data_IF_451607370437
#
_entry.id   IF_451607370437
#
_cell.length_a   1.000
_cell.length_b   1.000
_cell.length_c   1.000
_cell.angle_alpha   90.00
_cell.angle_beta   90.00
_cell.angle_gamma   90.00
#
_symmetry.space_group_name_H-M   'P 1'
#
loop_
_entity.id
_entity.type
_entity.pdbx_description
1 polymer ?
#
# COMPACT_ATOMS: atom_id res chain seq x y z
N UNK A 1 -27.54 -10.81 11.02
CA UNK A 1 -25.98 -10.29 10.84
C UNK A 1 -25.72 -10.60 9.14
N UNK A 2 -25.50 -9.66 8.44
CA UNK A 2 -24.81 -9.81 7.45
C UNK A 2 -23.32 -10.34 7.37
N UNK A 3 -23.31 -11.63 6.86
CA UNK A 3 -21.90 -12.59 6.64
C UNK A 3 -21.38 -11.99 5.52
N UNK A 4 -20.33 -10.27 5.71
CA UNK A 4 -19.62 -10.01 4.70
C UNK A 4 -18.03 -10.66 4.12
N UNK A 5 -18.91 -11.72 3.80
CA UNK A 5 -18.19 -13.17 3.03
C UNK A 5 -17.33 -12.50 1.73
N UNK A 6 -16.16 -12.98 1.26
CA UNK A 6 -15.72 -12.17 0.19
C UNK A 6 -14.28 -11.14 0.75
N UNK A 7 -13.46 -11.13 -0.73
CA UNK A 7 -12.15 -10.51 -0.75
C UNK A 7 -12.82 -9.39 -1.35
N UNK A 8 -11.52 -8.22 -1.95
CA UNK A 8 -12.16 -7.23 -2.98
C UNK A 8 -10.10 -7.49 -3.36
N UNK A 9 -10.20 -8.16 -4.59
CA UNK A 9 -8.82 -7.25 -5.23
C UNK A 9 -8.28 -6.34 -5.42
N UNK A 10 -7.14 -5.54 -5.07
CA UNK A 10 -6.83 -4.10 -4.65
C UNK A 10 -5.97 -3.57 -5.42
N UNK A 11 -5.80 -3.08 -6.58
CA UNK A 11 -4.40 -2.84 -6.88
C UNK A 11 -3.88 -1.55 -6.50
N UNK A 12 -2.57 -1.44 -6.12
CA UNK A 12 -1.80 0.06 -5.82
C UNK A 12 -1.22 0.31 -7.07
N UNK A 13 -1.12 1.62 -7.49
CA UNK A 13 -0.33 2.44 -8.33
C UNK A 13 0.67 3.38 -7.66
N UNK A 14 1.58 3.16 -7.72
CA UNK A 14 2.71 4.21 -7.61
C UNK A 14 3.42 4.87 -8.73
N UNK A 15 3.39 6.72 -9.09
CA UNK A 15 4.51 6.99 -10.09
C UNK A 15 5.37 7.51 -9.00
N UNK A 16 6.58 7.39 -9.47
CA UNK A 16 7.86 8.28 -8.13
C UNK A 16 8.66 8.87 -10.05
N UNK A 17 9.01 10.22 -9.55
CA UNK A 17 10.15 10.87 -10.14
C UNK A 17 11.49 10.52 -9.68
N UNK A 18 12.04 9.87 -10.62
CA UNK A 18 13.67 9.20 -10.23
C UNK A 18 14.27 10.59 -9.59
N UNK A 19 14.03 11.56 -10.53
CA UNK A 19 14.99 12.79 -9.79
C UNK A 19 14.50 13.09 -7.85
N UNK A 20 13.09 13.31 -7.65
CA UNK A 20 12.25 13.97 -6.65
C UNK A 20 11.82 12.42 -5.29
N UNK A 21 13.09 11.33 -5.24
CA UNK A 21 12.79 10.66 -4.02
C UNK A 21 14.11 10.36 -4.10
N UNK A 22 14.66 9.71 -2.50
CA UNK A 22 16.04 9.22 -2.14
C UNK A 22 15.53 7.61 -3.04
N UNK A 23 14.88 7.36 -3.56
CA UNK A 23 14.50 5.87 -4.24
C UNK A 23 15.43 5.67 -4.84
N UNK A 24 16.08 4.79 -4.63
CA UNK A 24 17.54 4.19 -5.63
C UNK A 24 16.41 2.84 -6.18
N UNK A 25 16.26 2.53 -7.26
CA UNK A 25 15.68 1.65 -7.60
C UNK A 25 16.07 0.15 -8.05
N UNK A 26 17.40 -0.07 -7.42
CA UNK A 26 18.33 -1.00 -8.02
C UNK A 26 18.67 -1.57 -6.72
N UNK A 27 18.70 -0.69 -5.16
CA UNK A 27 18.76 -1.21 -3.90
C UNK A 27 17.20 -0.94 -3.13
N UNK A 28 16.54 -0.45 -3.24
CA UNK A 28 15.48 0.08 -2.18
C UNK A 28 14.03 -0.61 -2.58
N UNK A 29 13.83 -1.01 -1.71
CA UNK A 29 12.25 -1.66 -1.90
C UNK A 29 11.33 -0.78 -1.82
N UNK A 30 10.26 -0.41 -2.32
CA UNK A 30 8.99 0.32 -1.74
C UNK A 30 7.96 -0.61 -1.43
N UNK A 31 7.29 -0.29 -0.77
CA UNK A 31 5.95 -1.20 0.25
C UNK A 31 4.53 -0.59 0.16
N UNK A 32 3.33 -0.87 0.13
CA UNK A 32 2.35 -0.48 0.71
C UNK A 32 2.46 -1.01 2.43
N UNK A 33 1.65 -1.21 3.15
CA UNK A 33 1.47 -1.13 4.51
C UNK A 33 0.34 -0.35 5.06
N UNK A 34 -0.28 -1.43 6.16
CA UNK A 34 -1.70 -1.07 6.21
C UNK A 34 -1.64 -0.41 8.00
N UNK A 35 -2.44 0.45 8.54
CA UNK A 35 -2.74 0.37 9.41
C UNK A 35 -3.42 -1.37 10.51
N UNK A 36 -4.37 -1.60 9.88
CA UNK A 36 -4.59 -3.10 10.76
C UNK A 36 -3.78 -4.24 10.43
N UNK A 37 -3.39 -4.84 11.94
CA UNK A 37 -2.99 -5.97 12.47
C UNK A 37 -3.05 -7.22 11.56
N UNK A 38 -4.07 -7.44 10.76
CA UNK A 38 -3.84 -8.63 9.70
C UNK A 38 -3.58 -8.65 8.57
N UNK A 39 -2.86 -6.98 8.36
CA UNK A 39 -2.40 -6.95 7.07
C UNK A 39 -1.49 -6.55 7.58
N UNK A 40 -0.25 -6.95 8.16
CA UNK A 40 0.63 -6.76 8.96
C UNK A 40 1.33 -5.16 9.76
N UNK A 41 0.22 -4.66 9.53
CA UNK A 41 0.16 -3.46 11.22
C UNK A 41 1.00 -2.75 10.21
N UNK A 42 1.88 -1.26 10.62
CA UNK A 42 2.80 -0.61 10.28
C UNK A 42 3.92 -0.98 10.94
N UNK A 43 3.98 -1.86 11.72
CA UNK A 43 5.59 -2.49 12.12
C UNK A 43 5.26 -4.37 12.53
N UNK A 44 5.52 -4.59 11.05
CA UNK A 44 5.68 -6.02 10.70
C UNK A 44 6.26 -6.69 12.04
N UNK A 45 6.03 -8.29 12.26
CA UNK A 45 7.00 -9.03 12.62
C UNK A 45 7.34 -9.61 12.01
N UNK A 46 8.24 -10.62 11.79
CA UNK A 46 9.13 -11.16 10.40
C UNK A 46 8.33 -12.07 9.82
N UNK A 47 7.03 -12.27 10.67
CA UNK A 47 6.56 -13.58 9.87
C UNK A 47 5.08 -12.72 9.38
N UNK A 48 4.90 -11.34 9.43
CA UNK A 48 3.82 -10.54 8.95
C UNK A 48 3.62 -10.44 7.52
N UNK A 49 3.00 -10.62 6.68
CA UNK A 49 2.83 -10.70 5.22
C UNK A 49 3.30 -8.75 4.69
N UNK A 50 3.89 -8.66 4.36
CA UNK A 50 4.65 -7.91 3.35
C UNK A 50 4.24 -7.14 1.96
N UNK A 51 3.44 -6.57 1.45
CA UNK A 51 3.27 -6.00 -0.02
C UNK A 51 4.52 -5.27 -0.64
N UNK A 52 5.25 -5.89 -1.49
CA UNK A 52 6.56 -4.79 -2.15
C UNK A 52 5.70 -4.72 -3.13
N UNK A 53 5.71 -3.87 -3.66
CA UNK A 53 5.90 -3.04 -5.01
C UNK A 53 6.45 -2.88 -6.35
N UNK A 54 6.02 -3.74 -7.22
CA UNK A 54 7.31 -4.13 -8.10
C UNK A 54 6.97 -2.84 -9.43
N UNK A 55 8.44 -2.55 -9.76
CA UNK A 55 8.49 -1.77 -11.23
C UNK A 55 7.65 -2.58 -12.19
N UNK A 56 7.00 -1.68 -12.74
CA UNK A 56 6.42 -2.22 -13.76
C UNK A 56 6.74 -1.71 -15.40
N UNK A 57 7.02 -0.49 -15.55
CA UNK A 57 7.91 0.14 -16.28
C UNK A 57 8.53 1.84 -16.13
N UNK A 58 9.41 2.19 -16.78
CA UNK A 58 10.37 3.75 -16.67
C UNK A 58 10.12 4.05 -17.93
N UNK A 59 9.58 5.40 -17.67
CA UNK A 59 9.10 6.44 -18.81
C UNK A 59 9.63 8.14 -18.51
N UNK A 60 9.83 8.74 -19.41
CA UNK A 60 10.18 10.20 -18.77
C UNK A 60 10.92 10.40 -17.37
N UNK A 61 11.46 9.32 -17.27
CA UNK A 61 12.05 10.03 -15.93
C UNK A 61 11.14 9.47 -15.00
N UNK A 62 10.19 9.12 -14.66
CA UNK A 62 9.18 8.43 -14.15
C UNK A 62 9.28 7.03 -13.97
N UNK A 63 9.03 6.40 -12.68
CA UNK A 63 8.97 4.73 -12.00
C UNK A 63 7.36 4.49 -11.79
N UNK A 64 7.14 3.50 -12.64
CA UNK A 64 5.45 3.54 -12.14
C UNK A 64 5.61 1.96 -11.83
N UNK A 65 5.33 2.23 -10.60
CA UNK A 65 5.57 0.39 -9.47
C UNK A 65 3.81 0.54 -9.09
N UNK A 66 3.63 -1.35 -8.84
CA UNK A 66 1.93 -1.48 -8.68
C UNK A 66 2.20 -3.08 -7.72
N UNK A 67 1.19 -3.13 -6.70
CA UNK A 67 1.52 -4.17 -5.99
C UNK A 67 -0.55 -4.59 -6.37
N UNK A 68 -0.54 -6.10 -5.98
CA UNK A 68 -1.50 -6.47 -5.92
C UNK A 68 -1.97 -7.55 -4.65
N UNK A 69 -3.17 -6.87 -4.34
CA UNK A 69 -3.87 -7.80 -2.79
C UNK A 69 -5.13 -7.87 -2.71
N UNK A 70 -5.58 -9.12 -2.08
CA UNK A 70 -6.72 -9.30 -1.98
C UNK A 70 -6.99 -8.80 -0.44
N UNK A 71 -7.94 -7.82 -0.23
CA UNK A 71 -8.54 -7.56 1.01
C UNK A 71 -9.45 -7.84 1.21
N UNK A 72 -9.91 -8.49 2.49
CA UNK A 72 -11.26 -8.96 3.06
C UNK A 72 -12.16 -7.52 2.97
N UNK A 73 -13.42 -7.78 2.65
CA UNK A 73 -14.63 -6.63 2.65
C UNK A 73 -14.48 -6.46 4.47
N UNK A 74 -14.62 -7.14 5.10
CA UNK A 74 -14.71 -6.53 6.61
C UNK A 74 -13.69 -6.19 7.45
N UNK A 75 -12.61 -5.87 6.53
CA UNK A 75 -11.71 -4.58 7.00
C UNK A 75 -11.84 -3.55 6.59
N UNK A 76 -12.83 -2.92 5.80
CA UNK A 76 -13.18 -1.72 5.36
C UNK A 76 -13.73 -0.71 6.21
N UNK A 77 -13.53 0.31 6.17
CA UNK A 77 -12.39 1.31 5.79
C UNK A 77 -10.94 0.98 6.00
N UNK A 78 -10.09 0.83 5.63
CA UNK A 78 -8.54 0.45 5.86
C UNK A 78 -7.68 1.92 5.77
N UNK A 79 -7.09 2.38 6.17
CA UNK A 79 -5.90 2.94 6.12
C UNK A 79 -4.25 2.51 5.72
N UNK A 80 -3.63 2.87 4.96
CA UNK A 80 -2.29 2.71 4.34
C UNK A 80 -1.47 3.81 4.15
N UNK A 81 -0.39 3.29 3.90
CA UNK A 81 1.18 4.35 4.12
C UNK A 81 1.96 3.50 3.02
N UNK A 82 2.85 4.10 2.09
CA UNK A 82 3.83 3.71 1.67
C UNK A 82 5.06 4.37 2.30
N UNK A 83 6.04 2.76 2.40
CA UNK A 83 7.26 3.09 2.74
C UNK A 83 8.56 2.49 2.05
N UNK A 84 9.54 3.19 2.22
CA UNK A 84 10.99 2.82 1.33
C UNK A 84 11.59 2.29 2.06
N UNK A 85 11.75 1.05 2.39
CA UNK A 85 13.22 0.77 2.92
C UNK A 85 15.05 0.21 2.26
N UNK A 86 15.42 1.21 2.47
CA UNK A 86 17.15 1.05 2.32
C UNK A 86 18.09 -0.19 2.62
N UNK A 87 18.47 -0.50 2.08
CA UNK A 87 19.62 -1.75 2.34
C UNK A 87 20.33 -1.68 3.78
N UNK A 88 20.42 -0.33 4.31
CA UNK A 88 20.85 -0.27 5.70
C UNK A 88 19.69 -0.89 6.70
N UNK A 89 18.65 -1.02 6.15
CA UNK A 89 17.28 -1.20 6.92
C UNK A 89 16.49 0.01 7.48
N UNK A 90 16.86 1.04 7.10
CA UNK A 90 16.71 2.39 7.58
C UNK A 90 14.70 2.31 6.64
N UNK A 91 14.04 2.70 7.36
CA UNK A 91 12.89 3.30 6.79
C UNK A 91 12.10 4.69 6.50
N UNK A 92 11.93 4.88 5.89
CA UNK A 92 11.41 6.28 4.87
C UNK A 92 9.75 6.55 4.79
N UNK A 93 9.32 7.13 5.49
CA UNK A 93 7.59 6.82 5.09
C UNK A 93 7.04 8.03 4.19
N UNK A 94 6.08 7.59 3.14
CA UNK A 94 5.42 8.97 3.09
C UNK A 94 5.31 9.60 3.48
N UNK A 95 5.51 10.87 3.16
CA UNK A 95 4.00 12.04 3.82
C UNK A 95 2.97 12.13 3.13
N UNK A 96 2.06 11.97 3.25
CA UNK A 96 0.31 12.34 3.05
C UNK A 96 -0.40 13.23 2.99
N UNK A 97 -0.61 14.47 1.73
CA UNK A 97 -1.33 16.10 2.55
C UNK A 97 0.06 16.54 3.28
N UNK A 98 -0.74 18.11 4.40
CA UNK A 98 -0.06 18.65 4.85
C UNK A 98 0.22 18.18 5.99
N UNK A 99 -0.16 16.85 6.62
CA UNK A 99 0.14 16.36 7.83
C UNK A 99 1.18 15.16 7.45
N UNK A 100 1.97 15.15 8.69
CA UNK A 100 3.31 14.06 8.34
C UNK A 100 2.98 13.06 8.78
N UNK A 101 1.92 12.96 9.98
CA UNK A 101 1.31 11.51 10.17
C UNK A 101 0.10 11.40 9.35
N UNK A 102 -0.67 11.70 8.70
CA UNK A 102 -2.09 11.40 7.95
C UNK A 102 -1.64 10.26 7.17
N UNK A 103 -2.55 9.30 7.65
CA UNK A 103 -2.55 7.91 6.74
C UNK A 103 -3.51 8.16 5.16
N UNK A 104 -3.13 7.42 4.53
CA UNK A 104 -4.38 7.34 3.14
C UNK A 104 -5.27 6.27 3.63
N UNK A 105 -6.72 6.74 3.48
CA UNK A 105 -7.86 5.68 3.50
C UNK A 105 -8.50 4.79 2.36
N UNK A 106 -8.30 4.22 1.88
CA UNK A 106 -8.91 3.16 1.22
C UNK A 106 -10.45 2.48 1.92
N UNK A 107 -11.42 3.56 0.86
CA UNK A 107 -13.22 3.28 1.17
C UNK A 107 -13.24 2.55 -0.07
N UNK A 108 -14.64 1.74 -0.06
CA UNK A 108 -15.14 0.88 -0.85
C UNK A 108 -16.62 1.85 -0.81
N UNK A 109 -17.42 2.75 -2.16
CA UNK A 109 -18.81 3.31 -1.74
C UNK A 109 -19.86 2.33 -1.52
N UNK A 110 -20.25 1.93 -0.63
CA UNK A 110 -21.37 0.94 -0.10
C UNK A 110 -22.40 0.33 -1.27
N UNK A 111 -22.59 0.99 -2.30
CA UNK A 111 -23.16 0.36 -3.48
C UNK A 111 -22.38 -0.60 -4.42
N UNK A 112 -21.44 -0.86 -4.07
CA UNK A 112 -20.64 -1.79 -4.19
C UNK A 112 -20.04 -3.00 -3.41
N UNK A 113 -20.44 -2.94 -1.87
CA UNK A 113 -20.94 -3.89 -1.05
C UNK A 113 -22.04 -5.02 -1.02
N UNK A 114 -23.52 -4.11 -1.50
CA UNK A 114 -24.45 -5.04 -1.82
C UNK A 114 -24.53 -6.12 -3.16
N UNK A 115 -23.67 -6.15 -4.07
CA UNK A 115 -24.22 -6.56 -5.17
C UNK A 115 -22.91 -7.67 -5.32
N UNK A 116 -23.59 -9.07 -4.06
CA UNK A 116 -22.92 -9.86 -4.28
C UNK A 116 -24.23 -10.92 -3.14
N UNK A 117 -25.58 -10.90 -4.03
CA UNK A 117 -26.91 -11.75 -3.57
C UNK A 117 -26.75 -13.02 -4.51
#
# INVERSE_FOLDING_TARGET
>A
QEKWEGNIGTTFHVVLPMKDFTFNKNSDQLFVRFDHETLGGFKPKDQDPTWPLKLQKEHDGLLYMTCFLDIAKVLFPVQYKYVVVKTDGKSVWETYGDDLYANRSLIISKDKLLNTG
#
